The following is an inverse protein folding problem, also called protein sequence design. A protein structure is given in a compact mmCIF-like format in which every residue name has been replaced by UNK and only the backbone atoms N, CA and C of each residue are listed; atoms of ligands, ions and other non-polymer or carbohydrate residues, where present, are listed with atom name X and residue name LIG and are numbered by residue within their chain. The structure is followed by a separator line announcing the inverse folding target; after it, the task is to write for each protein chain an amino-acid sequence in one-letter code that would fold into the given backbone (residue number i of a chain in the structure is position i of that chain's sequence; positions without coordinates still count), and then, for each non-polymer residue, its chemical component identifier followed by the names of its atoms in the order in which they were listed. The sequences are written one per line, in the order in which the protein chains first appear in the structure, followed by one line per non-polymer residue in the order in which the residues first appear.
data_IF_369830135669
#
_entry.id   IF_369830135669
#
_cell.length_a   1.000
_cell.length_b   1.000
_cell.length_c   1.000
_cell.angle_alpha   90.00
_cell.angle_beta   90.00
_cell.angle_gamma   90.00
#
_symmetry.space_group_name_H-M   'P 1'
#
loop_
_entity.id
_entity.type
_entity.pdbx_description
1 polymer ?
#
# COMPACT_ATOMS: atom_id res chain seq x y z
N UNK A 1 41.96 51.48 -19.37
CA UNK A 1 42.22 50.42 -19.88
C UNK A 1 42.52 49.16 -18.87
N UNK A 2 41.21 47.92 -18.88
CA UNK A 2 40.83 47.11 -18.43
C UNK A 2 40.70 46.89 -16.35
N UNK A 3 39.04 46.71 -16.66
CA UNK A 3 38.63 45.42 -16.09
C UNK A 3 39.08 44.51 -15.43
N UNK A 4 38.32 44.50 -13.57
CA UNK A 4 38.38 43.68 -12.71
C UNK A 4 37.16 43.47 -12.48
N UNK A 5 36.38 42.39 -13.44
CA UNK A 5 34.83 42.13 -12.89
C UNK A 5 34.21 41.51 -11.93
N UNK A 6 33.55 41.90 -10.93
CA UNK A 6 32.68 41.35 -10.04
C UNK A 6 32.26 39.73 -10.74
N UNK A 7 32.75 38.91 -10.04
CA UNK A 7 32.51 37.17 -10.02
C UNK A 7 31.29 37.10 -8.90
N UNK A 8 29.77 37.57 -8.95
CA UNK A 8 29.33 37.37 -8.40
C UNK A 8 28.74 35.88 -8.76
N UNK A 9 28.95 34.88 -8.42
CA UNK A 9 28.44 33.32 -8.78
C UNK A 9 27.46 33.08 -8.23
N UNK A 10 26.46 33.85 -8.32
CA UNK A 10 24.74 33.13 -7.76
C UNK A 10 24.45 31.91 -8.91
N UNK A 11 25.08 31.35 -7.88
CA UNK A 11 24.56 29.71 -8.50
C UNK A 11 22.96 29.98 -8.55
N UNK A 12 22.27 30.23 -9.38
CA UNK A 12 20.84 29.53 -9.28
C UNK A 12 20.38 28.39 -9.25
N UNK A 13 20.25 27.41 -8.75
CA UNK A 13 20.50 26.21 -8.21
C UNK A 13 18.61 26.09 -9.43
N UNK A 14 18.39 26.09 -10.16
CA UNK A 14 16.87 25.77 -10.88
C UNK A 14 16.75 24.36 -10.44
N UNK A 15 16.66 23.82 -9.95
CA UNK A 15 16.10 22.66 -9.64
C UNK A 15 14.48 23.00 -10.43
N UNK A 16 14.12 22.77 -11.76
CA UNK A 16 13.07 21.86 -12.25
C UNK A 16 12.63 21.56 -11.95
N UNK A 17 11.42 22.24 -10.89
CA UNK A 17 10.25 21.54 -10.81
C UNK A 17 9.50 21.10 -11.86
N UNK A 18 9.94 19.63 -12.16
CA UNK A 18 9.17 18.96 -12.80
C UNK A 18 7.48 18.66 -11.84
N UNK A 19 6.50 19.09 -12.68
CA UNK A 19 5.36 19.27 -12.29
C UNK A 19 5.14 17.84 -12.49
N UNK A 20 4.65 17.23 -11.22
CA UNK A 20 5.10 15.52 -10.89
C UNK A 20 3.29 15.13 -11.76
N UNK A 21 3.34 14.42 -12.75
CA UNK A 21 2.37 14.12 -13.55
C UNK A 21 1.62 13.58 -13.13
N UNK A 22 0.04 14.21 -12.61
CA UNK A 22 -0.61 13.32 -11.75
C UNK A 22 -1.96 12.29 -12.57
N UNK A 23 -1.77 11.08 -12.55
CA UNK A 23 -1.97 9.81 -12.97
C UNK A 23 -3.21 9.32 -12.27
N UNK A 24 -4.02 9.23 -13.31
CA UNK A 24 -5.70 9.29 -12.73
C UNK A 24 -6.05 7.57 -12.96
N UNK A 25 -5.57 6.64 -13.98
CA UNK A 25 -5.86 5.61 -14.59
C UNK A 25 -4.33 4.65 -14.73
N UNK A 26 -4.11 3.38 -14.51
CA UNK A 26 -2.88 2.78 -14.93
C UNK A 26 -2.32 1.64 -14.13
N UNK A 27 -1.43 1.37 -13.78
CA UNK A 27 -1.21 -0.01 -13.24
C UNK A 27 0.38 0.36 -12.51
N UNK A 28 0.11 -0.68 -11.84
CA UNK A 28 1.80 -0.24 -10.60
C UNK A 28 1.99 -1.71 -10.46
N UNK A 29 3.24 -1.81 -10.12
CA UNK A 29 3.78 -3.23 -9.94
C UNK A 29 4.21 -3.11 -8.52
N UNK A 30 4.26 -3.98 -7.71
CA UNK A 30 5.09 -3.74 -6.38
C UNK A 30 5.82 -5.51 -5.90
N UNK A 31 6.46 -4.76 -5.27
CA UNK A 31 7.26 -6.14 -4.34
C UNK A 31 7.18 -5.91 -2.60
N UNK A 32 6.28 -6.94 -2.09
CA UNK A 32 6.37 -7.33 -0.90
C UNK A 32 6.98 -7.99 -0.44
N UNK A 33 7.62 -7.99 0.62
CA UNK A 33 9.10 -8.93 1.53
C UNK A 33 8.08 -9.02 2.92
N UNK A 34 8.64 -10.14 3.22
CA UNK A 34 8.27 -10.50 4.84
C UNK A 34 9.44 -11.25 5.47
N UNK A 35 9.93 -10.49 6.76
CA UNK A 35 11.25 -10.57 7.70
C UNK A 35 10.16 -10.85 9.13
N UNK A 36 11.57 -11.09 9.95
CA UNK A 36 11.28 -11.49 11.35
C UNK A 36 12.37 -11.52 12.44
N UNK A 37 12.69 -10.97 13.38
CA UNK A 37 13.94 -10.92 14.12
C UNK A 37 14.02 -12.59 14.38
N UNK A 38 12.26 -13.44 14.96
CA UNK A 38 12.46 -14.67 14.81
C UNK A 38 13.38 -15.60 13.61
N UNK A 39 14.23 -15.84 14.03
CA UNK A 39 15.07 -17.13 13.20
C UNK A 39 13.91 -17.95 12.49
N UNK A 40 13.45 -18.66 13.03
CA UNK A 40 12.41 -20.14 12.71
C UNK A 40 11.34 -19.21 11.15
N UNK A 41 11.06 -18.27 12.03
CA UNK A 41 9.55 -17.77 10.94
C UNK A 41 10.30 -16.39 9.66
N UNK A 42 11.43 -16.11 9.88
CA UNK A 42 11.84 -15.89 9.05
C UNK A 42 13.01 -16.74 8.09
N UNK A 43 13.27 -17.71 8.63
CA UNK A 43 13.36 -18.83 7.69
C UNK A 43 12.45 -19.32 6.46
N UNK A 44 11.17 -19.35 7.46
CA UNK A 44 9.94 -19.70 6.84
C UNK A 44 9.78 -18.22 5.43
N UNK A 45 9.32 -17.60 5.76
CA UNK A 45 9.86 -16.02 5.23
C UNK A 45 10.77 -16.07 3.85
N UNK A 46 11.71 -16.16 4.32
CA UNK A 46 12.65 -16.33 3.05
C UNK A 46 12.63 -17.78 2.05
N UNK A 47 12.07 -18.45 2.86
CA UNK A 47 11.30 -19.59 1.43
C UNK A 47 10.75 -19.46 0.93
N UNK A 48 9.45 -18.15 1.50
CA UNK A 48 8.06 -17.96 0.51
C UNK A 48 8.93 -17.11 -0.49
N UNK A 49 9.85 -16.18 -0.44
CA UNK A 49 10.57 -15.04 -0.76
C UNK A 49 9.95 -14.00 -0.96
N UNK A 50 10.26 -12.98 -2.11
CA UNK A 50 9.50 -11.91 -2.55
C UNK A 50 8.36 -12.21 -3.07
N UNK A 51 7.10 -11.34 -2.69
CA UNK A 51 5.91 -11.95 -3.52
C UNK A 51 5.56 -10.32 -4.14
N UNK A 52 4.94 -11.00 -5.55
CA UNK A 52 4.79 -10.00 -6.80
C UNK A 52 3.16 -9.40 -6.83
N UNK A 53 3.13 -8.08 -6.34
CA UNK A 53 1.76 -7.31 -6.96
C UNK A 53 1.36 -6.84 -7.44
N UNK A 54 0.19 -6.70 -8.07
CA UNK A 54 -0.13 -5.73 -9.03
C UNK A 54 -1.54 -5.04 -8.92
N UNK A 55 -1.58 -3.67 -8.88
CA UNK A 55 -2.47 -3.08 -8.52
C UNK A 55 -2.90 -2.18 -9.78
N UNK A 56 -4.22 -2.51 -10.28
CA UNK A 56 -4.90 -2.01 -11.36
C UNK A 56 -5.27 -0.82 -10.82
N UNK A 57 -5.80 0.64 -11.14
CA UNK A 57 -6.24 2.10 -10.71
C UNK A 57 -6.69 2.73 -11.78
N UNK A 58 -8.37 3.01 -11.16
CA UNK A 58 -8.96 3.97 -12.39
C UNK A 58 -9.94 4.70 -11.51
N UNK A 59 -9.10 6.87 -11.28
CA UNK A 59 -10.27 6.80 -10.37
C UNK A 59 -9.96 6.57 -8.84
N UNK A 60 -11.57 6.87 -8.59
CA UNK A 60 -11.39 6.12 -6.98
C UNK A 60 -11.55 4.67 -6.90
N UNK A 61 -11.51 3.80 -8.04
CA UNK A 61 -11.14 2.44 -7.84
C UNK A 61 -10.01 1.38 -7.56
N UNK A 62 -9.52 0.75 -7.38
CA UNK A 62 -8.31 -0.24 -7.23
C UNK A 62 -9.03 -2.05 -7.41
N UNK A 63 -7.66 -2.16 -7.78
CA UNK A 63 -7.22 -3.75 -7.73
C UNK A 63 -6.84 -4.20 -7.72
N UNK A 64 -6.14 -4.96 -6.26
CA UNK A 64 -4.98 -5.27 -6.20
C UNK A 64 -4.70 -6.85 -6.43
N UNK A 65 -3.81 -7.15 -7.18
CA UNK A 65 -3.97 -8.89 -7.18
C UNK A 65 -2.57 -9.26 -6.58
N UNK A 66 -2.29 -10.18 -6.04
CA UNK A 66 -0.78 -10.71 -5.23
C UNK A 66 -0.98 -12.15 -5.51
N UNK A 67 -0.31 -13.14 -5.89
CA UNK A 67 0.33 -14.29 -6.21
C UNK A 67 1.38 -14.68 -5.54
N UNK A 68 1.44 -16.21 -4.95
CA UNK A 68 3.26 -16.88 -4.77
C UNK A 68 2.61 -18.33 -4.42
N UNK A 69 3.70 -19.00 -5.37
CA UNK A 69 3.77 -20.25 -5.10
C UNK A 69 2.97 -21.13 -4.14
N UNK A 70 3.22 -20.56 -2.96
CA UNK A 70 3.33 -21.04 -1.56
C UNK A 70 2.04 -20.81 -1.02
N UNK A 71 1.78 -19.50 -0.97
CA UNK A 71 0.58 -18.84 -0.46
C UNK A 71 -0.98 -18.48 -1.32
N UNK A 72 -0.46 -19.41 -2.37
CA UNK A 72 -1.80 -18.83 -3.65
C UNK A 72 -1.81 -17.70 -4.18
N UNK A 73 -3.08 -17.22 -4.14
CA UNK A 73 -3.57 -15.93 -4.78
C UNK A 73 -4.57 -15.13 -4.25
N UNK A 74 -4.17 -13.95 -4.03
CA UNK A 74 -5.40 -13.20 -3.45
C UNK A 74 -5.25 -12.30 -4.49
N UNK A 75 -6.36 -11.51 -4.03
CA UNK A 75 -7.42 -10.05 -4.79
C UNK A 75 -8.27 -9.55 -3.84
N UNK A 76 -7.81 -7.90 -3.82
CA UNK A 76 -8.43 -7.16 -2.94
C UNK A 76 -9.14 -5.79 -4.02
N UNK A 77 -10.46 -5.34 -4.14
CA UNK A 77 -10.82 -5.01 -4.91
C UNK A 77 -12.05 -3.46 -4.19
N UNK A 78 -11.32 -2.55 -4.02
CA UNK A 78 -11.59 -1.45 -3.30
C UNK A 78 -12.66 -0.43 -4.61
N UNK A 79 -14.02 0.24 -4.33
CA UNK A 79 -14.71 1.23 -4.57
C UNK A 79 -15.06 2.24 -3.97
N UNK A 80 -14.30 3.62 -3.71
CA UNK A 80 -14.02 4.41 -3.00
C UNK A 80 -15.12 5.45 -3.12
N UNK A 81 -16.36 5.59 -3.82
CA UNK A 81 -17.50 6.21 -3.66
C UNK A 81 -18.19 5.60 -3.33
N UNK A 82 -18.36 4.27 -3.36
CA UNK A 82 -19.11 3.15 -2.22
C UNK A 82 -18.53 2.90 -0.85
N UNK A 83 -17.54 2.99 -0.99
CA UNK A 83 -16.82 2.83 0.28
C UNK A 83 -17.13 0.90 0.49
N UNK A 84 -16.71 0.27 -0.30
CA UNK A 84 -16.83 -0.77 -0.93
C UNK A 84 -15.91 -1.49 -0.69
N UNK A 85 -15.16 -2.65 -0.33
CA UNK A 85 -14.37 -3.71 -0.68
C UNK A 85 -14.86 -4.99 -0.94
N UNK A 86 -14.29 -5.96 -1.91
CA UNK A 86 -14.44 -7.17 -2.28
C UNK A 86 -12.89 -8.21 -1.95
N UNK A 87 -12.61 -8.81 -0.57
CA UNK A 87 -11.50 -9.16 -0.93
C UNK A 87 -11.54 -10.92 -1.09
N UNK A 88 -10.86 -11.50 -2.30
CA UNK A 88 -11.15 -13.34 -1.95
C UNK A 88 -9.67 -13.86 -2.24
N UNK A 89 -9.85 -15.20 -1.74
CA UNK A 89 -8.27 -16.18 -1.85
C UNK A 89 -8.45 -16.70 -2.27
N UNK A 90 -7.57 -18.14 -2.86
CA UNK A 90 -7.43 -18.82 -3.28
C UNK A 90 -6.24 -20.02 -3.27
N UNK A 91 -6.27 -20.54 -1.68
CA UNK A 91 -5.14 -21.42 -1.41
C UNK A 91 -5.43 -22.44 -0.98
N UNK A 92 -3.89 -23.28 -0.67
CA UNK A 92 -4.69 -24.89 -0.19
C UNK A 92 -4.71 -25.00 0.92
N UNK A 93 -4.88 -23.74 1.94
CA UNK A 93 -5.14 -23.48 3.69
C UNK A 93 -6.69 -23.38 3.98
N UNK A 94 -6.94 -22.78 3.02
CA UNK A 94 -8.30 -22.07 3.06
C UNK A 94 -9.40 -22.20 2.28
N UNK A 95 -8.83 -22.87 0.83
CA UNK A 95 -9.57 -22.64 -0.25
C UNK A 95 -10.34 -21.41 -0.88
N UNK A 96 -10.80 -21.36 -1.96
CA UNK A 96 -11.95 -20.22 -2.27
C UNK A 96 -12.59 -19.85 -1.54
N UNK A 97 -11.98 -18.62 -1.29
CA UNK A 97 -12.89 -17.71 0.42
C UNK A 97 -12.90 -16.35 -0.14
N UNK A 98 -14.12 -15.77 0.10
CA UNK A 98 -14.25 -14.32 -0.32
C UNK A 98 -14.98 -13.57 0.72
N UNK A 99 -14.79 -12.04 1.48
CA UNK A 99 -15.43 -10.99 2.03
C UNK A 99 -15.65 -10.01 1.17
N UNK A 100 -17.05 -9.33 1.79
CA UNK A 100 -17.29 -7.97 1.58
C UNK A 100 -17.38 -7.30 2.53
N UNK A 101 -16.30 -6.12 2.56
CA UNK A 101 -16.99 -4.65 3.84
C UNK A 101 -16.64 -3.95 3.66
N UNK A 102 -16.84 -2.82 4.43
CA UNK A 102 -16.87 -1.15 4.47
C UNK A 102 -15.54 -0.87 4.71
N UNK A 103 -14.76 0.30 3.43
CA UNK A 103 -13.20 0.47 3.88
C UNK A 103 -13.31 1.39 5.00
N UNK A 104 -14.40 2.17 5.12
CA UNK A 104 -14.34 3.27 6.44
C UNK A 104 -14.18 2.06 7.71
N UNK A 105 -13.50 2.59 8.74
CA UNK A 105 -12.90 1.99 9.73
C UNK A 105 -14.68 2.87 10.33
N UNK A 106 -14.97 2.09 11.67
CA UNK A 106 -15.39 2.57 12.70
C UNK A 106 -15.42 3.79 13.34
N UNK A 107 -16.36 4.54 14.73
CA UNK A 107 -15.28 5.32 15.94
C UNK A 107 -14.71 4.46 16.69
N UNK A 108 -14.75 3.43 16.42
CA UNK A 108 -14.04 2.83 17.69
C UNK A 108 -13.00 1.91 17.26
N UNK A 109 -12.76 1.78 16.24
CA UNK A 109 -11.89 1.47 15.46
C UNK A 109 -10.48 2.46 15.10
N UNK A 110 -11.00 3.70 15.19
CA UNK A 110 -10.10 4.60 15.12
C UNK A 110 -9.72 5.22 16.12
N UNK A 111 -10.33 5.10 17.40
CA UNK A 111 -9.58 5.55 18.78
C UNK A 111 -8.43 4.96 19.31
N UNK A 112 -8.15 3.64 18.66
CA UNK A 112 -7.07 3.12 18.62
C UNK A 112 -5.93 3.32 17.53
N UNK A 113 -6.15 4.32 16.50
CA UNK A 113 -5.29 4.84 15.15
C UNK A 113 -4.76 6.06 15.41
N UNK A 114 -3.51 6.05 15.51
CA UNK A 114 -2.63 7.35 15.58
C UNK A 114 -1.62 7.57 14.29
N UNK A 115 -1.85 8.77 13.91
CA UNK A 115 -1.04 8.78 12.64
C UNK A 115 -0.43 10.28 13.04
N UNK A 116 0.97 10.76 12.57
CA UNK A 116 1.82 11.76 13.05
C UNK A 116 2.66 11.73 11.30
N UNK A 117 2.26 12.89 10.77
CA UNK A 117 3.36 13.17 10.16
C UNK A 117 4.74 13.67 10.40
N UNK A 118 5.42 12.77 9.36
CA UNK A 118 7.03 12.74 9.44
C UNK A 118 7.83 14.05 8.77
N UNK A 119 9.14 14.41 9.00
CA UNK A 119 9.76 15.43 8.58
C UNK A 119 10.41 15.21 7.27
N UNK A 120 10.57 14.09 7.05
CA UNK A 120 11.51 13.40 5.90
C UNK A 120 10.09 13.69 4.34
N UNK A 121 10.86 13.82 3.47
CA UNK A 121 10.36 13.32 2.04
C UNK A 121 11.37 12.70 1.48
N UNK A 122 10.58 11.62 0.66
CA UNK A 122 11.46 10.86 -0.71
C UNK A 122 11.28 10.54 -1.83
N UNK A 123 11.99 10.78 -2.65
CA UNK A 123 11.82 10.92 -3.97
C UNK A 123 11.77 9.17 -4.80
N UNK A 124 10.61 8.87 -5.40
CA UNK A 124 10.21 7.40 -5.50
C UNK A 124 9.49 7.27 -6.63
N UNK A 125 10.21 7.09 -7.80
CA UNK A 125 9.74 6.74 -9.50
C UNK A 125 9.46 8.15 -9.38
N UNK A 126 10.18 9.11 -8.97
CA UNK A 126 9.95 10.15 -9.82
C UNK A 126 9.05 11.49 -8.87
N UNK A 127 8.24 10.80 -8.35
CA UNK A 127 7.05 11.20 -6.93
C UNK A 127 7.71 12.09 -5.79
N UNK A 128 7.71 12.86 -5.34
CA UNK A 128 7.72 13.31 -4.04
C UNK A 128 6.73 12.73 -3.17
N UNK A 129 7.18 11.79 -2.08
CA UNK A 129 6.68 11.43 -0.87
C UNK A 129 6.97 12.19 0.19
N UNK A 130 5.80 11.91 1.18
CA UNK A 130 5.84 12.67 1.86
C UNK A 130 5.44 11.37 3.35
N UNK A 131 6.38 11.66 4.40
CA UNK A 131 6.71 10.43 5.37
C UNK A 131 5.59 10.52 6.69
N UNK A 132 4.64 9.54 6.55
CA UNK A 132 4.07 9.24 8.24
C UNK A 132 4.39 8.14 8.47
N UNK A 133 3.96 8.45 10.51
CA UNK A 133 3.84 7.32 11.23
C UNK A 133 2.44 6.68 11.94
N UNK A 134 2.04 5.54 11.50
CA UNK A 134 0.99 5.59 12.15
C UNK A 134 1.04 4.16 12.91
N UNK A 135 -0.13 4.21 14.25
CA UNK A 135 0.37 2.95 15.07
C UNK A 135 -1.26 2.11 15.24
N UNK A 136 -0.93 1.35 15.49
CA UNK A 136 -2.69 1.04 15.29
C UNK A 136 -2.97 -0.47 16.58
N UNK A 137 -3.91 -0.14 17.04
CA UNK A 137 -3.80 -0.88 18.38
C UNK A 137 -4.73 -2.09 18.89
N UNK A 138 -4.82 -3.02 18.46
CA UNK A 138 -5.93 -4.11 18.15
C UNK A 138 -5.45 -5.37 18.58
N UNK A 139 -6.28 -5.51 19.86
CA UNK A 139 -6.48 -7.05 20.74
C UNK A 139 -4.83 -7.44 20.95
N UNK A 140 -4.56 -6.78 21.76
CA UNK A 140 -3.05 -6.55 22.16
C UNK A 140 -1.70 -6.45 21.66
N UNK A 141 -2.22 -6.35 20.50
CA UNK A 141 -1.24 -6.38 19.31
C UNK A 141 -0.87 -4.80 18.95
N UNK A 142 0.28 -3.99 18.57
CA UNK A 142 0.72 -3.44 18.02
C UNK A 142 1.16 -3.19 16.73
N UNK A 143 0.52 -2.56 15.82
CA UNK A 143 1.22 -2.56 14.65
C UNK A 143 1.74 -1.11 14.28
N UNK A 144 3.14 -0.87 13.77
CA UNK A 144 3.62 0.26 13.31
C UNK A 144 3.35 0.31 12.23
N UNK A 145 3.16 2.08 11.37
CA UNK A 145 3.76 1.68 9.78
C UNK A 145 4.31 3.02 9.79
N UNK A 146 5.59 2.79 8.80
CA UNK A 146 5.95 3.64 7.92
C UNK A 146 5.69 3.82 6.55
N UNK A 147 5.00 5.23 6.23
CA UNK A 147 4.50 5.42 4.71
C UNK A 147 4.98 6.03 4.29
N UNK A 148 5.61 6.24 2.86
CA UNK A 148 6.07 7.20 1.94
C UNK A 148 5.15 7.45 1.00
N UNK A 149 3.86 8.41 1.16
CA UNK A 149 2.81 8.81 -0.02
C UNK A 149 2.83 9.98 -0.54
N UNK A 150 2.36 9.70 -2.01
CA UNK A 150 2.17 10.99 -2.80
C UNK A 150 0.89 11.15 -3.11
N UNK A 151 0.19 12.53 -3.32
CA UNK A 151 -1.07 12.76 -3.95
C UNK A 151 -1.18 13.23 -4.89
N UNK A 152 -0.64 12.53 -5.72
CA UNK A 152 -0.36 12.72 -7.68
C UNK A 152 -1.51 11.36 -7.90
N UNK A 153 -1.56 10.76 -7.42
CA UNK A 153 -2.11 9.03 -7.42
C UNK A 153 -3.17 9.14 -6.90
N UNK A 154 -4.80 9.31 -7.69
CA UNK A 154 -5.58 9.23 -6.66
C UNK A 154 -6.32 7.83 -6.21
N UNK A 155 -5.25 6.77 -6.02
CA UNK A 155 -5.70 5.25 -5.70
C UNK A 155 -5.67 5.37 -4.51
N UNK A 156 -6.58 4.37 -4.33
CA UNK A 156 -7.00 3.50 -2.81
C UNK A 156 -6.61 2.87 -2.39
N UNK A 157 -5.73 2.77 -1.23
CA UNK A 157 -5.07 1.07 -0.51
C UNK A 157 -5.58 1.10 0.38
N UNK A 158 -6.10 -0.65 0.66
CA UNK A 158 -6.53 -1.03 2.24
C UNK A 158 -5.89 -0.97 3.20
N UNK A 159 -4.77 -0.84 3.07
CA UNK A 159 -3.48 -0.28 3.99
C UNK A 159 -3.61 1.36 4.48
N UNK A 160 -3.74 1.89 3.41
CA UNK A 160 -4.20 3.48 4.40
C UNK A 160 -5.59 3.57 4.87
N UNK A 161 -6.70 2.94 4.60
CA UNK A 161 -7.99 3.31 4.69
C UNK A 161 -8.29 2.48 5.94
N UNK A 162 -7.68 2.04 6.23
CA UNK A 162 -8.02 1.63 8.04
C UNK A 162 -7.49 2.59 8.81
N UNK A 163 -6.70 3.20 8.41
CA UNK A 163 -6.11 4.85 9.04
C UNK A 163 -7.27 6.03 8.79
N UNK A 164 -8.20 6.27 8.62
CA UNK A 164 -9.44 7.24 8.60
C UNK A 164 -9.28 7.83 7.56
N UNK A 165 -8.86 7.83 6.46
CA UNK A 165 -8.33 9.32 6.15
C UNK A 165 -7.59 10.53 6.88
N UNK A 166 -6.19 9.66 7.98
CA UNK A 166 -5.42 10.60 7.99
C UNK A 166 -3.90 10.73 7.59
N UNK A 167 -4.16 10.01 6.42
CA UNK A 167 -2.74 9.92 5.78
C UNK A 167 -3.06 10.33 4.60
N UNK A 168 -2.53 11.20 3.87
CA UNK A 168 -2.56 11.92 2.66
C UNK A 168 -2.04 10.94 1.45
N UNK A 169 -2.64 10.99 0.35
CA UNK A 169 -2.47 10.31 -0.99
C UNK A 169 -2.09 9.02 -1.01
N UNK A 170 -1.75 8.36 -1.78
CA UNK A 170 -1.20 6.57 -2.26
C UNK A 170 0.25 6.42 -1.72
N UNK A 171 0.62 5.15 -0.42
CA UNK A 171 1.81 5.05 -0.35
C UNK A 171 2.63 4.26 -1.52
N UNK A 172 4.01 4.82 -2.13
CA UNK A 172 4.46 4.24 -2.70
C UNK A 172 5.82 3.02 -2.41
N UNK A 173 5.76 3.71 -0.46
CA UNK A 173 6.28 2.86 0.26
C UNK A 173 5.97 1.90 1.74
N UNK A 174 5.89 1.05 2.08
CA UNK A 174 4.86 0.95 2.97
C UNK A 174 5.58 0.09 4.14
N UNK A 175 6.24 0.20 5.68
CA UNK A 175 6.99 -0.91 5.90
C UNK A 175 5.38 -1.11 7.18
N UNK A 176 5.36 -2.23 7.72
CA UNK A 176 4.09 -2.57 8.79
C UNK A 176 5.25 -3.35 9.59
N UNK A 177 5.25 -3.51 11.10
CA UNK A 177 5.71 -4.28 12.11
C UNK A 177 5.04 -4.06 12.99
N UNK A 178 4.34 -5.82 12.93
CA UNK A 178 3.22 -6.13 13.78
C UNK A 178 3.57 -6.60 15.35
N UNK A 179 3.96 -6.37 16.29
CA UNK A 179 4.25 -7.10 17.04
C UNK A 179 3.49 -7.33 17.87
N UNK A 180 3.10 -8.66 18.27
CA UNK A 180 2.43 -9.36 19.66
C UNK A 180 3.26 -10.23 20.16
N UNK A 181 3.14 -11.11 21.65
CA UNK A 181 3.70 -12.10 22.26
C UNK A 181 4.29 -13.61 21.78
N UNK A 182 3.51 -13.38 20.40
CA UNK A 182 3.55 -15.00 19.69
C UNK A 182 4.09 -14.48 18.37
N UNK A 183 3.91 -13.82 17.63
CA UNK A 183 4.78 -13.11 16.61
C UNK A 183 5.00 -11.48 16.34
N UNK A 184 6.48 -11.76 15.54
CA UNK A 184 7.28 -10.43 14.98
C UNK A 184 7.31 -10.54 13.76
N UNK A 185 6.42 -9.93 12.75
CA UNK A 185 6.57 -9.81 11.43
C UNK A 185 6.54 -8.64 10.79
N UNK A 186 7.86 -8.52 10.42
CA UNK A 186 7.77 -6.89 9.22
C UNK A 186 7.43 -6.99 8.07
N UNK A 187 6.57 -6.06 7.52
CA UNK A 187 6.39 -6.48 5.75
C UNK A 187 6.83 -4.95 5.45
N UNK A 188 7.67 -5.41 4.10
CA UNK A 188 7.95 -3.86 3.39
C UNK A 188 6.80 -4.37 1.91
N UNK A 189 6.08 -3.06 2.01
CA UNK A 189 5.82 -2.91 0.21
C UNK A 189 6.50 -1.95 -0.34
N UNK A 190 7.15 -1.82 -1.39
CA UNK A 190 7.55 -0.82 -2.18
C UNK A 190 7.12 -1.13 -3.79
N UNK A 191 6.61 0.04 -4.75
CA UNK A 191 6.23 0.28 -5.52
C UNK A 191 7.41 0.37 -6.29
N UNK A 192 7.78 -0.62 -7.62
CA UNK A 192 8.76 -0.48 -8.49
C UNK A 192 8.78 0.19 -9.45
N UNK A 193 7.30 -0.03 -10.04
CA UNK A 193 6.95 0.32 -11.66
C UNK A 193 5.45 1.15 -11.36
N UNK A 194 5.42 2.40 -12.55
CA UNK A 194 3.95 2.51 -12.58
C UNK A 194 3.78 3.06 -13.89
N UNK A 195 3.25 2.39 -14.23
CA UNK A 195 2.45 2.72 -16.03
C UNK A 195 1.01 3.62 -16.20
N UNK A 196 1.15 4.45 -16.67
CA UNK A 196 -0.27 5.43 -17.39
C UNK A 196 -1.01 4.49 -18.48
N UNK A 197 -1.57 3.82 -18.26
CA UNK A 197 -2.49 2.71 -19.65
C UNK A 197 -4.13 2.91 -18.88
N UNK A 198 -4.52 2.29 -20.23
CA UNK A 198 -6.21 2.02 -19.84
C UNK A 198 -6.60 1.08 -19.28
N UNK A 199 -7.42 1.28 -18.30
CA UNK A 199 -7.61 0.10 -17.46
C UNK A 199 -9.16 -0.54 -18.02
N UNK A 200 -9.56 -1.66 -18.27
CA UNK A 200 -10.84 -1.99 -18.27
C UNK A 200 -11.89 -2.01 -17.23
N UNK A 201 -13.03 -1.57 -17.56
CA UNK A 201 -13.99 -1.54 -16.26
C UNK A 201 -14.00 -2.40 -15.39
N UNK A 202 -14.17 -3.81 -15.92
CA UNK A 202 -14.16 -4.59 -15.34
C UNK A 202 -14.09 -5.83 -14.50
N UNK A 203 -12.23 -5.28 -14.34
CA UNK A 203 -11.23 -5.35 -13.53
C UNK A 203 -11.99 -4.85 -12.38
N UNK A 204 -12.51 -4.32 -11.70
CA UNK A 204 -13.44 -3.67 -10.44
C UNK A 204 -14.95 -4.19 -10.56
N UNK A 205 -14.96 -5.66 -10.73
CA UNK A 205 -16.22 -5.60 -10.38
C UNK A 205 -16.22 -6.29 -9.22
N UNK A 206 -17.43 -5.76 -8.28
CA UNK A 206 -17.98 -5.96 -7.30
C UNK A 206 -18.88 -7.18 -6.85
N UNK A 207 -18.99 -7.94 -7.76
CA UNK A 207 -19.70 -9.12 -7.84
C UNK A 207 -18.57 -10.57 -7.32
N UNK A 208 -19.24 -11.48 -5.91
CA UNK A 208 -18.10 -12.43 -5.78
C UNK A 208 -18.02 -13.25 -6.85
N UNK A 209 -16.51 -13.87 -6.90
CA UNK A 209 -16.42 -15.10 -8.13
C UNK A 209 -17.34 -16.20 -7.99
N UNK A 210 -17.32 -16.58 -8.75
CA UNK A 210 -17.91 -18.37 -8.99
C UNK A 210 -17.41 -19.13 -8.24
N UNK A 211 -17.84 -19.85 -7.40
CA UNK A 211 -17.41 -20.99 -6.66
C UNK A 211 -16.47 -20.92 -5.39
N UNK A 212 -16.70 -19.50 -4.80
CA UNK A 212 -16.06 -18.94 -3.84
C UNK A 212 -17.20 -18.81 -2.77
N UNK A 213 -16.84 -19.39 -1.26
CA UNK A 213 -17.76 -19.30 -0.48
C UNK A 213 -17.48 -17.81 0.65
N UNK A 214 -18.30 -17.31 1.01
CA UNK A 214 -18.13 -16.32 1.97
C UNK A 214 -17.61 -16.44 3.36
N UNK A 215 -16.78 -15.51 3.89
CA UNK A 215 -16.51 -15.65 5.70
C UNK A 215 -16.19 -14.31 5.85
N UNK A 216 -16.05 -14.50 6.85
CA UNK A 216 -16.01 -13.54 7.93
C UNK A 216 -14.36 -12.87 8.39
N UNK A 217 -13.72 -13.82 8.01
CA UNK A 217 -12.04 -13.65 7.95
C UNK A 217 -11.45 -14.35 6.93
N UNK A 218 -10.73 -13.41 6.29
CA UNK A 218 -9.49 -14.15 5.21
C UNK A 218 -8.14 -14.25 6.29
N UNK A 219 -7.83 -14.15 7.29
CA UNK A 219 -6.63 -14.14 7.90
C UNK A 219 -6.99 -15.83 8.23
N UNK A 220 -5.65 -16.33 7.65
CA UNK A 220 -5.62 -17.79 8.00
C UNK A 220 -5.94 -18.49 9.39
N UNK A 221 -6.57 -17.87 10.19
CA UNK A 221 -6.59 -18.62 11.76
C UNK A 221 -8.50 -18.45 11.71
#
# INVERSE_FOLDING_TARGET
MKRLALYLFVSVFCASLVAQEKITEGVMSSTIKLSSSNAQMNSQFAMIGDISSVTYFKGNKTRTESANPMTGTSIVIIDNATKKMLAYVNNAAMGKKYMQDSIQPSEDELKNVTVEKGAETKTILGYTCQQYFANLKEDGATVNMELYTTDKLPAVSDKTAILGGKVKGYPLYLKMEAQNTVMDMIMTTEVTEIKQETVADDKFNMTPPEGYTKTNNLNGI
#
